data_IF_353842677797
#
_entry.id   IF_353842677797
#
_cell.length_a   1.000
_cell.length_b   1.000
_cell.length_c   1.000
_cell.angle_alpha   90.00
_cell.angle_beta   90.00
_cell.angle_gamma   90.00
#
_symmetry.space_group_name_H-M   'P 1'
#
loop_
_entity.id
_entity.type
_entity.pdbx_description
1 polymer ?
#
# COMPACT_ATOMS: atom_id res chain seq x y z
N UNK A 1 -10.30 8.44 -8.33
CA UNK A 1 -10.72 7.68 -7.59
C UNK A 1 -12.30 7.67 -7.93
N UNK A 2 -13.62 7.02 -7.71
CA UNK A 2 -15.02 6.79 -7.89
C UNK A 2 -15.56 8.87 -7.63
N UNK A 3 -14.77 8.21 -6.19
CA UNK A 3 -15.50 9.43 -5.35
C UNK A 3 -15.50 10.95 -6.20
N UNK A 4 -14.19 11.09 -6.80
CA UNK A 4 -13.56 12.28 -7.73
C UNK A 4 -14.07 12.44 -9.16
N UNK A 5 -14.76 11.14 -9.33
CA UNK A 5 -15.60 11.11 -11.03
C UNK A 5 -16.74 11.72 -10.86
N UNK A 6 -16.94 11.13 -9.61
CA UNK A 6 -18.43 11.24 -9.52
C UNK A 6 -18.87 13.44 -8.72
N UNK A 7 -18.12 13.64 -8.09
CA UNK A 7 -17.71 15.23 -7.50
C UNK A 7 -17.05 16.36 -8.39
N UNK A 8 -16.36 15.86 -8.99
CA UNK A 8 -15.25 16.82 -9.54
C UNK A 8 -14.72 16.32 -11.31
N UNK A 9 -15.99 16.10 -12.05
CA UNK A 9 -15.85 15.90 -13.60
C UNK A 9 -14.49 15.24 -13.82
N UNK A 10 -14.08 14.40 -13.10
CA UNK A 10 -12.26 13.42 -13.83
C UNK A 10 -12.68 12.07 -14.24
N UNK A 11 -14.15 12.01 -15.10
CA UNK A 11 -14.68 11.07 -15.02
C UNK A 11 -13.86 10.18 -16.10
N UNK A 12 -13.38 10.52 -16.71
CA UNK A 12 -12.01 9.62 -18.26
C UNK A 12 -11.10 9.49 -17.36
N UNK A 13 -10.59 10.12 -15.99
CA UNK A 13 -9.33 9.73 -15.51
C UNK A 13 -9.38 8.85 -14.73
N UNK A 14 -11.04 8.29 -14.40
CA UNK A 14 -11.28 7.24 -13.43
C UNK A 14 -11.56 5.84 -14.40
N UNK A 15 -12.08 6.36 -15.68
CA UNK A 15 -12.11 5.05 -16.59
C UNK A 15 -10.77 4.68 -17.32
N UNK A 16 -10.10 5.53 -17.57
CA UNK A 16 -8.73 5.15 -17.52
C UNK A 16 -7.60 4.15 -16.88
N UNK A 17 -8.54 4.33 -15.53
CA UNK A 17 -7.73 3.55 -14.51
C UNK A 17 -8.75 2.34 -13.98
N UNK A 18 -9.23 1.99 -14.58
CA UNK A 18 -10.41 1.16 -14.36
C UNK A 18 -11.98 1.28 -13.65
N UNK A 19 -12.14 2.31 -13.87
CA UNK A 19 -13.63 2.98 -13.39
C UNK A 19 -14.80 1.93 -14.13
N UNK A 20 -14.56 1.41 -15.35
CA UNK A 20 -15.44 0.93 -16.25
C UNK A 20 -15.46 -0.24 -15.87
N UNK A 21 -14.89 -1.26 -15.37
CA UNK A 21 -14.61 -2.37 -14.70
C UNK A 21 -15.66 -2.25 -13.14
N UNK A 22 -15.29 -1.31 -12.72
CA UNK A 22 -15.89 -0.73 -11.43
C UNK A 22 -17.67 -0.70 -11.45
N UNK A 23 -18.12 0.49 -12.59
CA UNK A 23 -19.53 0.63 -13.02
C UNK A 23 -20.06 -0.99 -12.99
N UNK A 24 -19.09 -1.30 -14.11
CA UNK A 24 -19.88 -3.14 -14.76
C UNK A 24 -20.28 -3.92 -13.34
N UNK A 25 -19.12 -3.80 -12.88
CA UNK A 25 -19.07 -5.08 -11.79
C UNK A 25 -20.78 -4.58 -10.62
N UNK A 26 -20.73 -3.22 -10.54
CA UNK A 26 -22.00 -3.20 -9.84
C UNK A 26 -23.26 -3.54 -10.38
N UNK A 27 -23.22 -3.20 -11.99
CA UNK A 27 -24.16 -3.40 -12.58
C UNK A 27 -24.54 -4.86 -12.73
N UNK A 28 -23.90 -5.83 -12.79
CA UNK A 28 -23.70 -7.71 -12.72
C UNK A 28 -24.31 -7.93 -11.40
N UNK A 29 -23.56 -7.05 -10.43
CA UNK A 29 -24.68 -7.70 -9.46
C UNK A 29 -25.68 -6.77 -8.91
N UNK A 30 -26.66 -6.19 -9.88
CA UNK A 30 -27.95 -5.46 -9.12
C UNK A 30 -27.60 -4.10 -7.99
N UNK A 31 -26.32 -3.65 -8.72
CA UNK A 31 -26.13 -2.64 -7.58
C UNK A 31 -25.27 -1.50 -8.01
N UNK A 32 -25.72 -0.17 -7.18
CA UNK A 32 -25.35 1.00 -7.73
C UNK A 32 -23.97 1.65 -7.02
N UNK A 33 -22.88 2.31 -7.53
CA UNK A 33 -21.45 2.80 -7.10
C UNK A 33 -22.16 3.66 -6.28
N UNK A 34 -23.13 4.72 -6.68
CA UNK A 34 -23.71 5.56 -5.68
C UNK A 34 -23.99 5.19 -4.19
N UNK A 35 -24.19 4.01 -4.26
CA UNK A 35 -25.18 3.56 -2.82
C UNK A 35 -23.93 3.21 -1.73
N UNK A 36 -22.68 2.71 -2.21
CA UNK A 36 -21.63 2.74 -1.75
C UNK A 36 -20.51 4.01 -1.25
N UNK A 37 -20.91 5.23 -2.29
CA UNK A 37 -20.12 6.45 -2.05
C UNK A 37 -19.98 6.77 -0.62
N UNK A 38 -20.96 6.61 0.36
CA UNK A 38 -20.95 6.90 1.89
C UNK A 38 -19.97 6.14 2.28
N UNK A 39 -19.94 4.39 2.14
CA UNK A 39 -19.16 3.15 2.84
C UNK A 39 -17.35 4.21 2.44
N UNK A 40 -17.62 4.56 1.18
CA UNK A 40 -15.57 5.39 0.85
C UNK A 40 -15.53 6.22 1.34
N UNK A 41 -16.75 7.48 1.50
CA UNK A 41 -16.18 8.59 2.54
C UNK A 41 -15.65 8.59 4.00
N UNK A 42 -16.17 6.98 4.00
CA UNK A 42 -15.98 7.02 5.76
C UNK A 42 -14.85 5.97 6.18
N UNK A 43 -13.99 5.63 4.98
CA UNK A 43 -12.77 4.94 5.29
C UNK A 43 -11.91 5.52 5.72
N UNK A 44 -11.05 5.63 6.75
CA UNK A 44 -9.82 6.51 7.08
C UNK A 44 -8.71 6.21 6.31
N UNK A 45 -8.07 7.40 6.16
CA UNK A 45 -6.93 7.36 4.83
C UNK A 45 -5.90 6.81 5.76
N UNK A 46 -5.63 6.53 6.98
CA UNK A 46 -4.20 5.75 7.75
C UNK A 46 -5.22 5.01 8.88
N UNK A 47 -4.16 4.49 8.78
CA UNK A 47 -4.56 3.27 10.42
C UNK A 47 -3.20 3.32 10.79
N UNK A 48 -3.08 3.38 11.94
CA UNK A 48 -1.84 4.08 13.43
C UNK A 48 -2.22 3.43 14.30
N UNK A 49 -0.88 2.24 14.79
CA UNK A 49 -0.73 1.15 15.53
C UNK A 49 0.53 1.36 16.80
N UNK A 50 0.18 0.74 18.20
CA UNK A 50 2.03 0.92 18.62
C UNK A 50 3.18 1.34 17.29
N UNK A 51 3.37 -0.23 17.08
CA UNK A 51 4.04 0.06 16.25
C UNK A 51 4.65 0.27 14.68
N UNK A 52 3.12 0.32 13.88
CA UNK A 52 3.17 0.70 12.57
C UNK A 52 1.67 1.79 12.17
N UNK A 53 1.74 2.00 10.33
CA UNK A 53 1.47 3.14 10.01
C UNK A 53 1.12 1.94 8.95
N UNK A 54 -0.65 2.44 8.58
CA UNK A 54 -0.73 1.48 6.85
C UNK A 54 -1.18 2.87 6.40
N UNK A 55 -0.86 2.82 5.51
CA UNK A 55 -1.20 4.32 4.85
C UNK A 55 -1.27 3.36 3.00
N UNK A 56 -2.18 4.06 2.66
CA UNK A 56 -2.18 4.13 0.78
C UNK A 56 -0.94 4.10 -0.06
N UNK A 57 -0.38 5.25 0.52
CA UNK A 57 0.63 5.75 -1.08
C UNK A 57 1.78 6.13 -0.31
N UNK A 58 1.62 6.86 0.54
CA UNK A 58 2.78 7.22 1.81
C UNK A 58 2.62 8.49 2.42
N UNK A 59 3.69 9.44 2.98
CA UNK A 59 4.00 10.25 3.64
C UNK A 59 4.50 11.26 3.46
N UNK A 60 3.55 12.95 4.14
CA UNK A 60 4.91 14.18 3.14
C UNK A 60 6.53 14.08 4.12
N UNK A 61 6.96 14.06 3.06
CA UNK A 61 8.66 14.06 3.56
C UNK A 61 9.18 14.94 4.08
N UNK A 62 8.72 15.80 4.19
CA UNK A 62 9.16 17.02 5.21
C UNK A 62 8.82 16.85 6.42
N UNK A 63 7.85 16.22 6.58
CA UNK A 63 7.09 16.25 7.53
C UNK A 63 6.24 14.82 8.07
N UNK A 64 7.04 13.23 8.09
CA UNK A 64 6.35 12.14 7.98
C UNK A 64 5.58 11.79 9.15
N UNK A 65 4.64 12.50 9.16
CA UNK A 65 3.38 11.97 10.00
C UNK A 65 1.90 11.50 9.14
N UNK A 66 0.72 10.65 9.49
CA UNK A 66 -0.17 10.54 9.00
C UNK A 66 -0.76 11.85 9.21
N UNK A 67 -1.31 12.67 11.00
CA UNK A 67 -1.85 13.74 11.00
C UNK A 67 -1.43 14.93 10.56
N UNK A 68 -0.33 15.00 9.70
CA UNK A 68 0.16 15.91 8.74
C UNK A 68 0.07 16.28 7.72
N UNK A 69 0.08 15.08 6.77
CA UNK A 69 -0.04 14.77 5.73
C UNK A 69 -1.44 15.12 4.78
N UNK A 70 -1.16 15.71 3.68
CA UNK A 70 -2.59 16.36 3.60
C UNK A 70 -3.13 14.63 2.99
N UNK A 71 -4.40 15.40 2.67
CA UNK A 71 -4.90 14.05 1.81
C UNK A 71 -4.89 13.05 0.38
N UNK A 72 -4.20 14.07 -0.58
CA UNK A 72 -3.66 13.92 -1.37
C UNK A 72 -2.42 13.21 -1.50
N UNK A 73 -1.40 13.81 -0.41
CA UNK A 73 -0.28 12.65 -0.42
C UNK A 73 -0.06 11.73 0.50
N UNK A 74 -1.53 11.28 1.20
CA UNK A 74 -2.07 10.22 1.66
C UNK A 74 -2.50 9.30 0.74
N UNK A 75 -2.70 9.50 -0.62
CA UNK A 75 -3.72 9.41 -1.23
C UNK A 75 -2.56 9.08 -2.54
N UNK A 76 -1.68 9.65 -3.06
CA UNK A 76 -1.06 9.76 -4.21
C UNK A 76 0.34 10.04 -4.70
N UNK A 77 0.61 10.34 -3.13
CA UNK A 77 2.53 10.04 -2.89
C UNK A 77 3.27 9.06 -3.78
N UNK A 78 4.31 9.76 -4.59
CA UNK A 78 5.10 8.49 -5.06
C UNK A 78 6.87 8.79 -4.74
N UNK A 79 7.49 8.85 -5.79
CA UNK A 79 8.80 9.00 -6.01
C UNK A 79 9.30 10.04 -4.69
N UNK A 80 8.90 10.98 -4.24
CA UNK A 80 9.53 11.97 -2.98
C UNK A 80 9.25 10.69 -1.79
N UNK A 81 7.91 9.97 -1.99
CA UNK A 81 8.05 9.19 -0.34
C UNK A 81 8.89 8.01 -0.33
N UNK A 82 8.87 7.74 -1.74
CA UNK A 82 9.72 6.40 -1.61
C UNK A 82 11.54 6.65 -1.69
N UNK A 83 11.54 7.95 -2.44
CA UNK A 83 12.92 8.28 -1.69
C UNK A 83 13.76 9.11 -0.48
N UNK A 84 12.53 9.63 0.01
CA UNK A 84 13.12 9.99 1.07
C UNK A 84 13.61 9.31 2.13
N UNK A 85 14.48 9.80 2.89
CA UNK A 85 14.71 8.97 4.52
C UNK A 85 13.64 9.09 5.19
N UNK A 86 13.81 8.40 6.04
CA UNK A 86 12.53 7.86 7.39
C UNK A 86 12.63 7.32 8.09
N UNK A 87 12.55 7.59 9.56
CA UNK A 87 12.82 7.03 10.51
C UNK A 87 11.84 7.48 11.89
N UNK A 88 11.14 6.36 11.90
CA UNK A 88 9.81 6.54 12.81
C UNK A 88 9.45 4.99 12.60
N UNK A 89 7.90 4.71 13.28
CA UNK A 89 7.47 3.55 12.85
C UNK A 89 7.36 2.84 11.55
N UNK A 90 6.92 1.40 11.53
CA UNK A 90 7.48 0.80 10.26
C UNK A 90 6.01 1.30 9.51
N UNK A 91 6.22 1.71 8.69
CA UNK A 91 5.18 2.54 7.41
C UNK A 91 5.04 1.46 6.53
N UNK A 92 3.29 0.88 6.16
CA UNK A 92 3.13 -0.43 5.08
C UNK A 92 2.35 0.56 4.51
N UNK A 93 2.76 0.09 3.04
CA UNK A 93 1.97 1.26 1.74
C UNK A 93 2.15 0.37 0.70
N UNK A 94 1.22 0.84 -0.13
CA UNK A 94 0.69 0.73 -1.68
C UNK A 94 1.41 1.77 -2.74
N UNK A 95 -0.25 1.95 -3.68
CA UNK A 95 -0.23 2.92 -4.89
C UNK A 95 1.00 2.92 -5.85
N UNK A 96 2.28 2.85 -5.46
CA UNK A 96 3.29 2.35 -6.34
C UNK A 96 3.70 0.81 -6.66
N UNK A 97 3.20 0.22 -7.57
CA UNK A 97 3.22 -0.79 -7.30
C UNK A 97 4.87 -1.88 -8.46
N UNK A 98 5.42 -2.52 -7.56
CA UNK A 98 6.35 -3.11 -7.61
C UNK A 98 6.42 -4.59 -7.77
N UNK A 99 7.28 -5.19 -8.42
CA UNK A 99 7.05 -6.86 -8.71
C UNK A 99 7.20 -7.58 -7.50
N UNK A 100 7.65 -7.07 -6.78
CA UNK A 100 7.79 -8.04 -5.62
C UNK A 100 7.40 -7.02 -4.43
N UNK A 101 7.43 -7.23 -2.69
CA UNK A 101 7.19 -6.33 -2.07
C UNK A 101 8.59 -5.59 -1.78
N UNK A 102 8.58 -4.52 -1.23
CA UNK A 102 9.66 -3.63 -1.32
C UNK A 102 9.77 -3.49 -0.13
N UNK A 103 11.36 -2.75 0.24
CA UNK A 103 11.93 -2.27 1.54
C UNK A 103 12.93 -0.93 1.34
N UNK A 104 12.62 -0.09 2.26
CA UNK A 104 13.69 0.79 1.73
C UNK A 104 14.98 0.14 3.02
N UNK A 105 16.37 1.23 2.05
CA UNK A 105 18.08 0.94 3.04
C UNK A 105 17.67 0.49 4.46
N UNK A 106 16.69 1.38 5.29
CA UNK A 106 16.57 0.99 6.90
C UNK A 106 15.13 0.12 7.15
N UNK A 107 14.66 -0.75 6.37
CA UNK A 107 13.15 -1.36 6.15
C UNK A 107 12.58 -0.90 7.29
N UNK A 108 11.97 -0.04 7.27
CA UNK A 108 11.22 1.00 8.00
C UNK A 108 10.21 1.55 7.12
N UNK A 109 10.64 1.29 5.87
CA UNK A 109 9.27 0.96 4.77
C UNK A 109 9.31 0.08 3.81
N UNK A 110 7.64 -0.35 4.31
CA UNK A 110 7.54 -1.53 3.02
C UNK A 110 6.49 -1.45 2.25
N UNK A 111 6.64 -1.62 0.86
CA UNK A 111 5.81 -0.78 0.00
C UNK A 111 5.08 -2.73 -0.21
N UNK A 112 3.69 -3.27 -0.25
CA UNK A 112 3.43 -4.55 -0.57
C UNK A 112 2.17 -4.26 -1.79
N UNK A 113 2.04 -3.31 -2.49
CA UNK A 113 1.50 -3.42 -4.07
C UNK A 113 2.34 -4.08 -4.70
N UNK A 114 2.17 -5.05 -5.26
CA UNK A 114 2.73 -6.24 -5.92
C UNK A 114 2.48 -5.76 -7.45
N UNK A 115 1.08 -5.30 -7.71
CA UNK A 115 0.69 -4.89 -9.30
C UNK A 115 -0.36 -6.08 -9.21
N UNK A 116 -0.98 -6.31 -8.63
CA UNK A 116 -1.87 -7.67 -8.69
C UNK A 116 -3.02 -7.71 -10.12
N UNK A 117 -3.75 -6.26 -10.58
CA UNK A 117 -3.98 -6.22 -11.69
C UNK A 117 -3.32 -5.64 -12.88
N UNK A 118 -1.80 -5.33 -12.51
CA UNK A 118 -0.92 -5.41 -13.76
C UNK A 118 -0.57 -6.58 -13.82
N UNK A 119 0.56 -7.30 -13.02
CA UNK A 119 1.61 -8.47 -13.20
C UNK A 119 0.74 -10.09 -12.70
N UNK A 120 -0.48 -9.72 -12.12
CA UNK A 120 -0.90 -10.94 -11.13
C UNK A 120 -0.72 -11.25 -10.24
N UNK A 121 -0.29 -10.53 -9.44
CA UNK A 121 -0.01 -11.15 -7.88
C UNK A 121 -0.28 -9.77 -7.00
N UNK A 122 -1.28 -10.81 -6.04
CA UNK A 122 -1.39 -10.08 -4.72
C UNK A 122 -0.71 -10.58 -3.46
N UNK A 123 -0.63 -9.45 -2.92
CA UNK A 123 0.83 -10.04 -1.75
C UNK A 123 -0.09 -9.09 -0.30
N UNK A 124 0.46 -10.03 0.78
CA UNK A 124 0.18 -9.62 2.43
C UNK A 124 1.13 -9.87 2.94
N UNK A 125 1.55 -8.84 3.97
CA UNK A 125 2.50 -8.72 4.69
C UNK A 125 1.86 -8.95 6.57
N UNK A 126 2.54 -10.60 6.64
CA UNK A 126 1.82 -10.93 8.21
C UNK A 126 2.44 -9.83 8.96
N UNK A 127 2.37 -9.35 9.98
CA UNK A 127 2.76 -8.99 11.32
C UNK A 127 2.72 -9.31 12.45
N UNK A 128 3.96 -9.38 13.77
CA UNK A 128 4.88 -9.25 13.42
C UNK A 128 5.91 -9.78 12.64
N UNK A 129 5.31 -11.13 12.57
CA UNK A 129 6.25 -12.04 11.64
C UNK A 129 7.10 -11.71 10.60
N UNK A 130 6.65 -10.75 9.71
CA UNK A 130 7.17 -10.16 8.75
C UNK A 130 7.04 -11.62 7.22
N UNK A 131 6.48 -12.18 7.51
CA UNK A 131 6.12 -13.18 6.40
C UNK A 131 5.12 -12.79 5.20
N UNK A 132 5.37 -13.38 4.60
CA UNK A 132 5.20 -12.73 2.67
C UNK A 132 4.27 -14.29 2.35
N UNK A 133 2.94 -13.44 2.31
CA UNK A 133 1.90 -14.43 0.96
C UNK A 133 1.30 -14.05 -0.03
N UNK A 134 1.77 -14.24 -1.01
CA UNK A 134 1.64 -14.02 -2.23
C UNK A 134 0.22 -14.98 -3.09
N UNK A 135 -0.27 -14.15 -3.68
CA UNK A 135 -1.59 -15.27 -4.28
C UNK A 135 -1.42 -14.42 -5.92
N UNK A 136 -1.47 -15.67 -6.76
CA UNK A 136 -1.54 -15.24 -8.23
C UNK A 136 -2.33 -16.13 -8.94
N UNK A 137 -2.87 -16.12 -10.48
CA UNK A 137 -4.05 -16.51 -10.98
C UNK A 137 -2.86 -18.03 -11.73
N UNK A 138 -1.85 -18.23 -11.25
CA UNK A 138 -1.08 -19.22 -11.78
C UNK A 138 -0.48 -20.07 -10.78
N UNK A 139 -0.39 -19.35 -9.46
CA UNK A 139 0.37 -20.30 -8.18
C UNK A 139 0.45 -19.32 -6.61
N UNK A 140 -0.34 -20.39 -5.87
CA UNK A 140 -0.46 -19.54 -4.70
C UNK A 140 0.92 -20.11 -3.95
N UNK A 141 1.92 -19.18 -3.60
CA UNK A 141 3.07 -19.15 -2.71
C UNK A 141 3.20 -18.34 -1.20
N UNK A 142 3.68 -19.47 -0.34
CA UNK A 142 4.22 -18.54 0.90
C UNK A 142 5.81 -18.18 0.93
N UNK A 143 6.40 -17.22 1.16
CA UNK A 143 7.37 -16.74 0.95
C UNK A 143 8.17 -16.24 2.48
N UNK A 144 8.41 -17.41 3.29
CA UNK A 144 9.63 -16.60 4.32
C UNK A 144 10.61 -15.79 4.45
N UNK A 145 10.49 -14.58 5.04
CA UNK A 145 11.79 -13.71 5.13
C UNK A 145 12.89 -14.37 5.24
N UNK A 146 14.16 -13.73 4.09
CA UNK A 146 15.70 -14.24 4.38
C UNK A 146 15.87 -13.12 5.54
N UNK A 147 16.06 -13.76 6.49
CA UNK A 147 16.80 -13.57 7.50
C UNK A 147 18.37 -13.55 7.50
N UNK A 148 19.08 -11.83 7.01
CA UNK A 148 20.51 -12.39 6.90
C UNK A 148 20.96 -13.16 8.30
N UNK A 149 21.61 -14.14 8.33
CA UNK A 149 22.05 -14.22 9.52
C UNK A 149 23.92 -13.56 9.76
N UNK A 150 23.84 -12.65 10.40
CA UNK A 150 24.64 -11.75 10.91
C UNK A 150 25.78 -12.34 11.65
N UNK A 151 26.79 -12.91 10.92
CA UNK A 151 27.84 -13.56 11.94
C UNK A 151 28.06 -12.83 12.88
N UNK A 152 27.87 -12.73 14.04
CA UNK A 152 28.11 -12.37 15.52
C UNK A 152 29.53 -13.02 15.79
N UNK A 153 30.78 -12.82 15.26
CA UNK A 153 32.02 -12.90 15.81
C UNK A 153 31.74 -12.80 17.18
N UNK A 154 31.51 -13.64 18.04
CA UNK A 154 32.13 -13.65 19.47
C UNK A 154 33.61 -13.79 19.78
N UNK A 155 34.05 -12.90 19.62
CA UNK A 155 36.14 -12.61 19.96
C UNK A 155 35.72 -13.30 21.34
N UNK A 156 36.47 -14.19 21.92
CA UNK A 156 36.92 -15.11 23.00
C UNK A 156 37.50 -13.66 23.43
N UNK A 157 37.85 -12.58 24.28
CA UNK A 157 38.70 -12.37 25.49
C UNK A 157 38.26 -12.38 26.66
N UNK A 158 39.69 -12.98 27.44
CA UNK A 158 40.10 -13.57 28.56
C UNK A 158 38.96 -14.15 29.35
#
# INVERSE_FOLDING_TARGET
MAIQAIESDAIEQWFANGGRYTIRSYTQNHAFVEDDIGFFKSLPLYHETEDYIFVHAGLNPDYPRPETSDRDTLLWIREDWLRCEYVGKLVVFGHTPARSVTWDARGVKIGIDTGAVRWGTLSCLELPTMKIYTASPQQTRVQKPAISKGKRSLSTIM
#
